data_IF_058883016477
#
_entry.id   IF_058883016477
#
_cell.length_a   1.000
_cell.length_b   1.000
_cell.length_c   1.000
_cell.angle_alpha   90.00
_cell.angle_beta   90.00
_cell.angle_gamma   90.00
#
_symmetry.space_group_name_H-M   'P 1'
#
loop_
_entity.id
_entity.type
_entity.pdbx_description
1 polymer ?
#
# COMPACT_ATOMS: atom_id res chain seq x y z
N UNK A 1 -2.26 4.01 -24.50
CA UNK A 1 -3.13 3.91 -22.96
C UNK A 1 -2.05 3.12 -22.50
N UNK A 2 -1.87 3.97 -21.48
CA UNK A 2 -0.71 2.66 -20.31
C UNK A 2 -1.26 1.01 -20.34
N UNK A 3 -0.47 0.07 -19.79
CA UNK A 3 -1.54 -0.80 -18.99
C UNK A 3 -1.69 -0.68 -18.12
N UNK A 4 -2.95 -1.61 -17.44
CA UNK A 4 -3.86 -1.61 -16.10
C UNK A 4 -2.03 -1.41 -15.10
N UNK A 5 -2.81 -0.67 -13.65
CA UNK A 5 -1.82 -0.80 -12.65
C UNK A 5 -1.54 -1.31 -12.01
N UNK A 6 -1.98 -2.87 -12.16
CA UNK A 6 -1.98 -4.27 -11.82
C UNK A 6 -0.22 -4.67 -12.40
N UNK A 7 -0.51 -4.28 -14.01
CA UNK A 7 0.80 -4.86 -14.63
C UNK A 7 2.03 -4.31 -14.73
N UNK A 8 1.79 -3.19 -13.90
CA UNK A 8 2.94 -2.02 -13.46
C UNK A 8 3.48 -2.12 -11.96
N UNK A 9 3.66 -3.12 -11.26
CA UNK A 9 4.42 -2.88 -10.20
C UNK A 9 4.98 -2.03 -9.63
N UNK A 10 6.02 -2.26 -10.46
CA UNK A 10 6.53 -0.50 -9.68
C UNK A 10 6.18 1.04 -9.63
N UNK A 11 5.19 0.66 -10.25
CA UNK A 11 4.62 2.06 -10.68
C UNK A 11 3.47 2.61 -9.27
N UNK A 12 3.01 1.09 -9.05
CA UNK A 12 2.01 0.81 -7.81
C UNK A 12 2.78 0.58 -6.57
N UNK A 13 3.82 0.42 -6.77
CA UNK A 13 4.94 0.58 -5.20
C UNK A 13 5.16 2.19 -5.34
N UNK A 14 5.32 3.18 -6.08
CA UNK A 14 5.95 4.34 -6.21
C UNK A 14 4.38 5.24 -5.97
N UNK A 15 3.26 4.71 -6.36
CA UNK A 15 1.93 5.39 -5.45
C UNK A 15 1.73 5.33 -4.29
N UNK A 16 2.29 3.98 -3.76
CA UNK A 16 2.03 3.83 -2.14
C UNK A 16 2.88 4.11 -1.20
N UNK A 17 4.13 3.93 -1.98
CA UNK A 17 4.95 4.83 -0.92
C UNK A 17 4.71 6.78 -0.72
N UNK A 18 4.17 6.90 -1.59
CA UNK A 18 3.60 8.68 -1.70
C UNK A 18 2.89 9.02 -0.42
N UNK A 19 2.03 7.99 -0.08
CA UNK A 19 1.41 7.77 1.11
C UNK A 19 1.87 8.29 2.09
N UNK A 20 2.43 9.51 3.08
CA UNK A 20 3.02 9.53 3.89
C UNK A 20 2.29 8.65 5.41
N UNK A 21 2.33 7.23 6.15
CA UNK A 21 1.80 6.12 6.38
C UNK A 21 2.57 6.33 7.96
N UNK A 22 2.89 7.38 8.41
CA UNK A 22 3.42 7.15 9.64
C UNK A 22 2.88 6.78 10.97
N UNK A 23 3.58 5.43 11.47
CA UNK A 23 2.93 5.22 12.72
C UNK A 23 4.49 5.75 13.99
N UNK A 24 4.05 6.32 15.11
CA UNK A 24 3.30 6.80 15.37
C UNK A 24 2.76 8.67 14.47
N UNK A 25 1.82 9.10 14.59
CA UNK A 25 0.39 8.31 15.01
C UNK A 25 -0.19 7.44 14.30
N UNK A 26 -0.05 7.11 12.92
CA UNK A 26 -0.55 5.99 12.29
C UNK A 26 -1.70 7.24 11.42
N UNK A 27 -2.13 7.13 10.02
CA UNK A 27 -2.94 7.57 9.44
C UNK A 27 -3.28 6.61 7.90
N UNK A 28 -3.44 5.79 8.04
CA UNK A 28 -3.18 4.36 6.97
C UNK A 28 -4.64 4.85 6.36
N UNK A 29 -5.26 5.75 6.66
CA UNK A 29 -6.89 5.31 5.98
C UNK A 29 -6.98 6.12 4.16
N UNK A 30 -6.24 6.98 3.46
CA UNK A 30 -5.66 7.40 2.36
C UNK A 30 -5.18 6.40 1.35
N UNK A 31 -4.35 5.97 2.14
CA UNK A 31 -3.51 4.65 1.18
C UNK A 31 -4.63 3.51 1.26
N UNK A 32 -5.51 3.10 2.41
CA UNK A 32 -6.55 2.06 2.51
C UNK A 32 -7.70 2.43 1.68
N UNK A 33 -7.89 3.78 1.64
CA UNK A 33 -8.99 3.68 0.50
C UNK A 33 -8.56 3.82 -1.17
N UNK A 34 -7.57 3.99 -1.20
CA UNK A 34 -6.49 4.17 -2.41
C UNK A 34 -6.62 2.21 -2.87
N UNK A 35 -5.96 1.59 -1.99
CA UNK A 35 -6.22 -0.10 -2.61
C UNK A 35 -7.35 -0.65 -2.78
N UNK A 36 -8.48 0.19 -1.88
CA UNK A 36 -9.93 -0.11 -2.03
C UNK A 36 -10.30 0.14 -3.41
N UNK A 37 -9.75 1.45 -3.78
CA UNK A 37 -10.74 1.41 -5.15
C UNK A 37 -10.44 0.44 -6.15
N UNK A 38 -8.81 0.23 -5.70
CA UNK A 38 -8.23 -0.74 -6.88
C UNK A 38 -8.92 -1.61 -7.07
N UNK A 39 -9.17 -2.81 -5.79
CA UNK A 39 -9.91 -3.66 -5.93
C UNK A 39 -11.16 -3.75 -6.33
N UNK A 40 -11.85 -2.88 -5.89
CA UNK A 40 -13.26 -2.47 -6.09
C UNK A 40 -13.70 -2.42 -7.79
N UNK A 41 -12.83 -1.53 -8.56
CA UNK A 41 -12.36 -1.68 -9.77
C UNK A 41 -12.14 -2.88 -10.79
N UNK A 42 -11.56 -3.65 -10.01
CA UNK A 42 -11.09 -4.92 -9.96
C UNK A 42 -12.78 -5.86 -9.97
N UNK A 43 -13.40 -5.51 -9.12
CA UNK A 43 -14.30 -6.36 -9.56
C UNK A 43 -14.86 -7.01 -7.68
N UNK A 44 -13.44 -7.00 -7.09
CA UNK A 44 -13.22 -7.97 -5.84
C UNK A 44 -14.26 -7.00 -4.77
N UNK A 45 -14.98 -8.23 -3.93
CA UNK A 45 -15.71 -7.93 -3.17
C UNK A 45 -14.90 -7.49 -1.68
N UNK A 46 -14.65 -6.35 -1.17
CA UNK A 46 -13.65 -5.76 0.08
C UNK A 46 -14.72 -5.13 1.11
N UNK A 47 -14.01 -5.24 2.60
CA UNK A 47 -14.51 -4.60 3.75
C UNK A 47 -13.26 -3.96 4.64
N UNK A 48 -14.44 -2.81 5.00
CA UNK A 48 -13.10 -1.78 6.17
C UNK A 48 -13.61 -2.10 7.75
N UNK A 49 -12.57 -2.67 8.32
CA UNK A 49 -12.62 -2.86 9.87
C UNK A 49 -11.84 -1.73 10.14
N UNK A 50 -12.54 -1.05 11.28
CA UNK A 50 -11.56 0.40 11.72
C UNK A 50 -12.14 0.33 13.40
N UNK A 51 -11.55 0.10 14.13
CA UNK A 51 -11.76 0.49 15.54
C UNK A 51 -11.33 2.26 15.32
N UNK A 52 -10.04 2.90 15.22
CA UNK A 52 -9.54 4.28 14.65
C UNK A 52 -10.35 4.39 12.88
N UNK A 53 -10.78 5.31 12.48
CA UNK A 53 -11.03 5.76 11.30
C UNK A 53 -10.53 5.97 10.56
N UNK A 54 -8.90 6.77 10.83
CA UNK A 54 -7.45 6.85 10.56
C UNK A 54 -7.07 5.49 10.27
N UNK A 55 -7.33 4.76 10.79
CA UNK A 55 -6.16 3.39 10.79
C UNK A 55 -7.09 1.95 10.66
N UNK A 56 -7.54 2.18 9.06
CA UNK A 56 -8.46 0.80 9.12
C UNK A 56 -8.05 -0.42 8.25
N UNK A 57 -8.24 -1.10 8.32
CA UNK A 57 -7.70 -2.87 8.11
C UNK A 57 -8.92 -2.62 6.47
N UNK A 58 -8.07 -3.62 5.59
CA UNK A 58 -9.12 -3.43 4.68
C UNK A 58 -8.96 -5.56 4.25
N UNK A 59 -10.12 -5.57 3.85
CA UNK A 59 -9.91 -7.47 3.72
C UNK A 59 -10.62 -7.15 2.29
N UNK A 60 -9.99 -8.33 1.78
CA UNK A 60 -10.94 -8.39 0.36
C UNK A 60 -10.81 -9.90 0.57
N UNK A 61 -11.77 -10.68 -0.58
CA UNK A 61 -12.04 -12.10 -0.76
C UNK A 61 -12.20 -11.93 -2.30
N UNK A 62 -11.21 -13.11 -2.66
CA UNK A 62 -11.46 -13.94 -3.93
C UNK A 62 -12.10 -15.23 -3.98
N UNK A 63 -13.00 -15.32 -4.18
CA UNK A 63 -13.75 -16.44 -3.59
C UNK A 63 -12.95 -17.62 -5.17
N UNK A 64 -12.97 -18.61 -4.65
CA UNK A 64 -12.34 -19.85 -5.11
C UNK A 64 -13.21 -21.08 -5.31
N UNK A 65 -12.83 -22.49 -4.68
CA UNK A 65 -13.10 -23.62 -4.90
C UNK A 65 -13.22 -24.25 -4.22
N UNK A 66 -13.36 -25.64 -3.50
CA UNK A 66 -13.18 -26.13 -2.13
C UNK A 66 -12.18 -26.34 -1.12
N UNK A 67 -11.00 -26.13 -2.04
CA UNK A 67 -10.06 -26.09 -0.87
C UNK A 67 -9.87 -25.23 0.17
N UNK A 68 -9.00 -25.31 1.18
CA UNK A 68 -9.14 -24.68 2.44
C UNK A 68 -8.77 -22.75 2.18
N UNK A 69 -8.97 -21.44 2.21
CA UNK A 69 -8.20 -20.71 2.27
C UNK A 69 -7.23 -20.33 1.98
N UNK A 70 -6.43 -19.63 1.27
CA UNK A 70 -5.31 -18.66 1.46
C UNK A 70 -5.37 -17.32 1.85
N UNK A 71 -5.00 -16.90 3.24
CA UNK A 71 -4.71 -15.36 3.73
C UNK A 71 -3.05 -15.23 3.20
N UNK A 72 -3.42 -13.97 2.56
CA UNK A 72 -2.37 -12.80 1.90
C UNK A 72 -2.74 -11.98 2.81
N UNK A 73 -1.19 -11.33 3.68
CA UNK A 73 -1.61 -10.21 4.24
C UNK A 73 -0.58 -9.33 4.73
N UNK A 74 -0.44 -8.25 4.52
CA UNK A 74 0.76 -6.54 5.01
C UNK A 74 0.51 -5.79 5.26
N UNK A 75 1.11 -5.06 6.03
CA UNK A 75 0.57 -4.11 6.25
C UNK A 75 0.77 -2.53 5.61
N UNK A 76 0.96 -1.34 5.78
CA UNK A 76 0.87 -0.46 4.98
C UNK A 76 1.30 1.05 5.66
N UNK A 77 1.46 0.94 7.02
CA UNK A 77 1.92 2.00 8.28
C UNK A 77 3.63 1.56 7.86
N UNK A 78 4.23 2.90 8.40
CA UNK A 78 5.41 2.90 8.30
C UNK A 78 6.26 3.34 8.95
N UNK A 79 7.56 3.44 9.56
CA UNK A 79 8.25 3.79 10.96
C UNK A 79 8.57 5.38 10.19
N UNK A 80 8.94 5.80 11.59
CA UNK A 80 9.65 7.82 10.87
C UNK A 80 10.67 7.79 10.16
N UNK A 81 11.00 9.33 9.93
CA UNK A 81 12.28 9.27 8.85
C UNK A 81 13.15 10.19 9.57
N UNK A 82 12.43 10.41 10.53
CA UNK A 82 13.26 11.94 11.79
C UNK A 82 14.72 11.21 11.93
N UNK A 83 15.51 11.81 11.76
CA UNK A 83 16.81 11.74 12.19
C UNK A 83 17.53 10.66 11.50
N UNK A 84 17.42 10.54 10.33
CA UNK A 84 18.04 9.72 8.52
C UNK A 84 18.16 10.28 7.81
N UNK A 85 19.47 10.02 6.76
CA UNK A 85 19.95 11.24 5.72
C UNK A 85 19.41 10.16 4.69
N UNK A 86 18.50 11.04 3.88
CA UNK A 86 18.25 10.13 2.51
C UNK A 86 18.73 10.90 1.06
N UNK A 87 19.17 10.13 0.47
CA UNK A 87 19.56 10.17 -0.88
C UNK A 87 18.61 10.74 -1.83
N UNK A 88 17.37 10.64 -2.32
CA UNK A 88 16.03 11.03 -2.40
C UNK A 88 14.77 11.52 -1.19
N UNK A 89 14.35 11.67 -1.49
CA UNK A 89 12.91 12.46 -0.18
C UNK A 89 12.08 11.06 0.07
N UNK A 90 12.18 10.49 1.07
CA UNK A 90 11.62 9.64 1.75
C UNK A 90 10.37 9.01 1.15
N UNK A 91 9.33 9.75 0.83
CA UNK A 91 7.66 9.52 0.19
C UNK A 91 7.47 9.85 -1.18
N UNK A 92 8.82 10.00 -1.66
CA UNK A 92 8.97 10.52 -3.66
C UNK A 92 8.40 9.47 -4.25
N UNK A 93 9.07 7.83 -3.51
CA UNK A 93 8.81 6.58 -4.71
C UNK A 93 9.93 7.07 -6.11
N UNK A 94 10.62 8.02 -5.93
CA UNK A 94 11.90 8.54 -6.63
C UNK A 94 12.22 6.64 -7.63
N UNK A 95 12.96 6.74 -9.03
CA UNK A 95 13.04 5.63 -9.12
C UNK A 95 14.46 6.15 -10.29
N UNK A 96 15.41 5.40 -9.50
CA UNK A 96 16.85 5.96 -9.95
C UNK A 96 17.92 4.44 -9.78
N UNK A 97 18.71 4.64 -10.90
CA UNK A 97 19.66 3.12 -10.94
C UNK A 97 18.92 1.91 -11.01
N UNK A 98 17.88 1.52 -11.34
CA UNK A 98 16.99 0.39 -11.61
C UNK A 98 16.26 -0.22 -9.98
N UNK A 99 16.04 0.81 -9.16
CA UNK A 99 15.82 1.30 -8.02
C UNK A 99 14.18 1.55 -7.93
N UNK A 100 13.29 1.40 -6.75
CA UNK A 100 12.28 2.21 -6.54
C UNK A 100 12.49 2.93 -4.96
N UNK A 101 12.99 4.04 -4.61
CA UNK A 101 13.75 4.84 -3.29
C UNK A 101 12.32 5.28 -2.93
N UNK A 102 12.61 4.71 -1.47
CA UNK A 102 11.78 5.21 -0.38
C UNK A 102 11.25 4.54 0.98
N UNK A 103 10.66 5.18 1.71
CA UNK A 103 10.38 4.29 3.18
C UNK A 103 9.02 3.58 2.72
N UNK A 104 9.55 2.15 3.03
CA UNK A 104 8.32 1.16 2.95
C UNK A 104 8.44 0.59 1.51
N UNK A 105 9.56 0.92 1.20
CA UNK A 105 9.92 -0.09 -0.31
C UNK A 105 10.34 -1.34 -0.18
N UNK A 106 10.95 -1.88 0.71
CA UNK A 106 10.95 -3.02 1.37
C UNK A 106 10.40 -3.13 2.22
N UNK A 107 10.20 -2.73 3.35
CA UNK A 107 9.21 -2.67 4.33
C UNK A 107 8.05 -2.00 4.92
N UNK A 108 7.33 -2.30 4.68
CA UNK A 108 6.10 -2.42 3.37
C UNK A 108 5.13 -1.72 3.61
#
# INVERSE_FOLDING_TARGET
MPAPIHERPADLLTELIRFETVNPPGNERACVEYVDGLLTEAGIATETLAADPERPNLLARLPGGDAPPLLLQGHVDVVPTDGQEWDEPPFSGARRDGFVWGRGALDM
#
